data_IF_928967627609
#
_entry.id   IF_928967627609
#
_cell.length_a   1.000
_cell.length_b   1.000
_cell.length_c   1.000
_cell.angle_alpha   90.00
_cell.angle_beta   90.00
_cell.angle_gamma   90.00
#
_symmetry.space_group_name_H-M   'P 1'
#
loop_
_entity.id
_entity.type
_entity.pdbx_description
1 polymer ?
#
# COMPACT_ATOMS: atom_id res chain seq x y z
N UNK A 1 -6.39 -7.80 -25.34
CA UNK A 1 -6.73 -6.84 -25.44
C UNK A 1 -5.82 -5.72 -24.68
N UNK A 2 -5.25 -4.69 -25.48
CA UNK A 2 -4.52 -3.74 -24.82
C UNK A 2 -5.70 -2.56 -24.51
N UNK A 3 -5.10 -2.13 -23.01
CA UNK A 3 -6.13 -1.02 -22.79
C UNK A 3 -5.48 0.32 -21.96
N UNK A 4 -5.92 1.32 -22.25
CA UNK A 4 -4.80 2.39 -21.28
C UNK A 4 -6.11 2.80 -20.55
N UNK A 5 -5.58 2.81 -19.12
CA UNK A 5 -6.19 3.30 -17.88
C UNK A 5 -5.59 5.30 -17.75
N UNK A 6 -6.58 6.04 -17.64
CA UNK A 6 -6.31 7.31 -17.34
C UNK A 6 -6.11 7.43 -15.59
N UNK A 7 -5.58 8.71 -14.83
CA UNK A 7 -6.03 8.72 -13.69
C UNK A 7 -7.59 8.88 -13.33
N UNK A 8 -7.46 8.32 -11.84
CA UNK A 8 -8.82 8.54 -10.92
C UNK A 8 -9.71 7.00 -10.75
N UNK A 9 -10.80 6.95 -11.54
CA UNK A 9 -11.23 5.82 -11.21
C UNK A 9 -10.25 3.55 -11.03
N UNK A 10 -9.13 4.36 -12.07
CA UNK A 10 -8.18 2.93 -11.76
C UNK A 10 -7.78 2.98 -10.53
N UNK A 11 -7.34 4.00 -9.40
CA UNK A 11 -7.19 3.77 -8.39
C UNK A 11 -7.87 2.46 -7.77
N UNK A 12 -8.98 2.46 -7.93
CA UNK A 12 -10.12 1.41 -7.28
C UNK A 12 -9.63 0.24 -7.23
N UNK A 13 -9.57 -0.17 -9.23
CA UNK A 13 -8.91 -0.92 -9.70
C UNK A 13 -7.72 -1.68 -9.27
N UNK A 14 -6.90 -0.98 -8.82
CA UNK A 14 -5.25 -0.94 -7.86
C UNK A 14 -5.59 -0.94 -6.84
N UNK A 15 -6.53 -0.84 -6.01
CA UNK A 15 -7.21 -1.10 -4.81
C UNK A 15 -7.54 -2.71 -4.29
N UNK A 16 -8.68 -2.75 -5.19
CA UNK A 16 -8.80 -4.16 -5.05
C UNK A 16 -7.79 -5.31 -5.84
N UNK A 17 -6.89 -4.97 -6.70
CA UNK A 17 -6.30 -5.82 -7.30
C UNK A 17 -5.43 -6.20 -7.09
N UNK A 18 -4.43 -5.78 -5.65
CA UNK A 18 -3.26 -5.47 -5.04
C UNK A 18 -3.37 -4.72 -3.93
N UNK A 19 -3.82 -3.58 -3.56
CA UNK A 19 -3.85 -3.01 -2.28
C UNK A 19 -4.56 -3.79 -1.13
N UNK A 20 -5.56 -4.57 -0.81
CA UNK A 20 -5.70 -4.92 0.19
C UNK A 20 -4.86 -6.65 0.38
N UNK A 21 -4.01 -7.22 -0.58
CA UNK A 21 -2.88 -7.84 -1.04
C UNK A 21 -1.63 -7.15 0.13
N UNK A 22 -1.68 -6.03 0.24
CA UNK A 22 -0.35 -5.10 0.76
C UNK A 22 -0.64 -4.69 2.28
N UNK A 23 -1.96 -4.75 2.93
CA UNK A 23 -2.17 -4.61 4.27
C UNK A 23 -1.28 -5.17 5.16
N UNK A 24 -1.33 -4.94 6.46
CA UNK A 24 0.05 -5.69 6.99
C UNK A 24 -0.61 -6.58 8.12
N UNK A 25 -1.92 -6.89 8.29
CA UNK A 25 -3.03 -7.85 8.76
C UNK A 25 -2.60 -9.36 8.04
N UNK A 26 -2.54 -8.90 6.88
CA UNK A 26 -3.01 -10.05 6.02
C UNK A 26 -1.46 -10.78 5.61
N UNK A 27 -0.47 -9.81 5.51
CA UNK A 27 0.80 -10.17 5.76
C UNK A 27 1.47 -11.19 7.04
N UNK A 28 1.20 -10.12 7.69
CA UNK A 28 1.50 -10.59 9.29
C UNK A 28 0.85 -12.50 9.33
N UNK A 29 -0.54 -12.75 8.98
CA UNK A 29 -0.98 -13.73 9.22
C UNK A 29 -0.37 -14.71 7.96
N UNK A 30 0.27 -14.68 7.23
CA UNK A 30 0.59 -15.11 6.14
C UNK A 30 -0.16 -15.74 4.96
N UNK A 31 -1.05 -14.89 4.79
CA UNK A 31 -2.51 -15.24 3.74
C UNK A 31 -2.24 -14.39 2.08
N UNK A 32 -1.80 -13.02 2.18
CA UNK A 32 -1.37 -12.46 0.86
C UNK A 32 -0.24 -13.22 0.15
N UNK A 33 -0.40 -13.19 -0.76
CA UNK A 33 0.63 -13.13 -2.23
C UNK A 33 1.79 -12.80 -1.89
N UNK A 34 1.87 -11.52 -1.47
CA UNK A 34 3.25 -10.83 -0.67
C UNK A 34 3.31 -10.69 0.68
N UNK A 35 3.60 -11.94 1.33
CA UNK A 35 3.99 -12.31 2.44
C UNK A 35 5.25 -12.91 2.05
N UNK A 36 6.28 -12.12 3.06
CA UNK A 36 7.81 -12.23 3.13
C UNK A 36 8.64 -11.86 1.63
N UNK A 37 8.07 -10.91 0.89
CA UNK A 37 8.32 -10.82 -0.27
C UNK A 37 9.09 -9.39 -0.17
N UNK A 38 8.82 -8.41 0.66
CA UNK A 38 9.83 -7.51 0.75
C UNK A 38 11.64 -7.51 0.01
N UNK A 39 11.73 -6.84 -0.21
CA UNK A 39 12.77 -6.96 -1.63
C UNK A 39 13.09 -7.82 -2.80
N UNK A 40 11.96 -8.53 -3.08
CA UNK A 40 11.50 -8.93 -3.74
C UNK A 40 10.89 -8.46 -5.38
N UNK A 41 10.97 -8.74 -6.81
CA UNK A 41 10.68 -7.75 -7.67
C UNK A 41 8.77 -9.01 -8.19
N UNK A 42 7.87 -8.19 -7.83
CA UNK A 42 6.48 -8.45 -7.25
C UNK A 42 5.75 -7.92 -8.54
N UNK A 43 6.79 -7.20 -9.55
CA UNK A 43 5.86 -5.99 -10.71
C UNK A 43 6.91 -6.07 -11.95
N UNK A 44 6.31 -5.18 -12.65
CA UNK A 44 7.14 -4.78 -14.06
C UNK A 44 7.83 -3.53 -13.21
N UNK A 45 8.79 -3.56 -13.75
CA UNK A 45 9.83 -2.86 -13.46
C UNK A 45 9.54 -0.97 -13.62
N UNK A 46 8.53 -1.09 -14.58
CA UNK A 46 7.63 0.12 -15.04
C UNK A 46 6.94 0.71 -13.73
N UNK A 47 6.42 -0.29 -12.75
CA UNK A 47 5.46 -0.19 -12.22
C UNK A 47 5.87 0.46 -10.50
N UNK A 48 5.92 1.74 -10.34
CA UNK A 48 5.91 2.33 -8.81
C UNK A 48 4.29 2.29 -8.11
N UNK A 49 4.13 2.14 -6.99
CA UNK A 49 3.05 2.04 -6.09
C UNK A 49 3.13 2.57 -5.10
N UNK A 50 1.92 3.58 -4.57
CA UNK A 50 2.18 4.55 -3.47
C UNK A 50 1.01 4.61 -3.05
N UNK A 51 0.66 4.48 -1.52
CA UNK A 51 -0.76 4.91 -0.53
C UNK A 51 -0.16 6.20 0.09
N UNK A 52 -0.81 7.49 -0.60
CA UNK A 52 -0.64 8.50 -0.08
C UNK A 52 -1.97 9.39 0.32
N UNK A 53 -1.91 9.15 1.62
CA UNK A 53 -3.60 9.81 2.01
C UNK A 53 -3.34 11.06 2.67
N UNK A 54 -1.67 12.00 2.04
CA UNK A 54 -1.63 13.36 2.18
C UNK A 54 -2.09 14.65 1.44
N UNK A 55 -2.48 13.84 -0.42
CA UNK A 55 -3.30 14.70 -1.12
C UNK A 55 -4.44 15.64 -1.31
N UNK A 56 -3.94 17.01 -1.49
CA UNK A 56 -5.14 17.97 -1.20
C UNK A 56 -6.23 17.70 -1.81
N UNK A 57 -7.15 17.83 -1.30
CA UNK A 57 -8.73 17.65 -2.09
C UNK A 57 -9.21 16.29 -2.49
N UNK A 58 -8.57 15.46 -1.94
CA UNK A 58 -9.06 14.18 -2.31
C UNK A 58 -9.89 13.48 -1.56
N UNK A 59 -10.64 12.72 -1.93
CA UNK A 59 -12.11 12.23 -1.17
C UNK A 59 -11.29 10.85 0.20
N UNK A 60 -10.43 10.36 -0.33
CA UNK A 60 -9.61 9.54 0.41
C UNK A 60 -8.43 10.20 1.52
N UNK A 61 -8.30 11.62 1.14
CA UNK A 61 -7.34 12.07 1.84
C UNK A 61 -7.49 12.53 3.52
N UNK A 62 -6.46 12.26 4.20
CA UNK A 62 -6.72 12.39 6.13
C UNK A 62 -5.94 13.14 6.62
N UNK A 63 -5.95 13.91 7.48
CA UNK A 63 -4.50 14.05 8.44
C UNK A 63 -4.52 13.46 8.86
N UNK A 64 -4.83 12.88 9.81
CA UNK A 64 -5.00 11.45 10.58
C UNK A 64 -5.78 10.46 10.22
N UNK A 65 -5.25 9.28 10.84
CA UNK A 65 -5.87 7.99 10.28
C UNK A 65 -6.82 7.80 11.63
N UNK A 66 -7.82 6.55 11.36
CA UNK A 66 -8.62 6.81 12.92
C UNK A 66 -7.63 6.05 14.54
N UNK A 67 -6.57 5.77 14.18
CA UNK A 67 -5.76 5.52 15.37
C UNK A 67 -4.92 6.75 15.78
N UNK A 68 -4.97 8.06 15.10
CA UNK A 68 -4.52 9.12 15.36
C UNK A 68 -2.64 9.54 14.47
N UNK A 69 -2.66 8.66 13.40
CA UNK A 69 -1.24 8.84 13.43
C UNK A 69 -1.46 9.74 11.88
N UNK A 70 -0.60 11.12 11.55
CA UNK A 70 -0.39 11.27 11.03
C UNK A 70 -0.05 10.69 9.28
N UNK A 71 -1.25 11.00 8.13
CA UNK A 71 -1.39 10.00 7.03
C UNK A 71 0.45 10.61 6.42
N UNK A 72 0.81 10.15 5.63
CA UNK A 72 1.96 10.45 4.56
C UNK A 72 1.95 9.45 3.25
N UNK A 73 2.93 9.92 2.24
CA UNK A 73 3.19 8.94 1.31
C UNK A 73 3.88 7.78 1.39
N UNK A 74 3.38 6.84 1.43
CA UNK A 74 3.94 5.14 2.06
C UNK A 74 4.10 4.93 0.17
N UNK A 75 5.36 4.47 0.06
CA UNK A 75 5.87 3.53 -1.35
C UNK A 75 5.80 1.92 -1.09
N UNK A 76 4.33 1.58 -1.60
CA UNK A 76 4.50 -0.18 -1.80
C UNK A 76 5.39 -0.81 -2.47
N UNK A 77 5.46 -0.41 -3.35
CA UNK A 77 6.09 -1.48 -4.87
C UNK A 77 7.02 0.17 -5.54
N UNK A 78 7.91 -0.29 -5.42
CA UNK A 78 9.57 0.64 -6.26
C UNK A 78 9.97 0.02 -7.54
N UNK A 79 9.65 0.35 -8.96
CA UNK A 79 10.03 0.09 -9.74
C UNK A 79 9.90 -1.70 -9.85
N UNK A 80 9.13 -2.06 -9.64
CA UNK A 80 8.26 -3.64 -9.22
C UNK A 80 8.60 -4.44 -8.18
N UNK A 81 9.41 -3.68 -7.47
CA UNK A 81 10.53 -4.26 -6.21
C UNK A 81 9.31 -3.64 -4.82
N UNK A 82 8.85 -4.99 -4.35
CA UNK A 82 8.17 -4.84 -3.01
C UNK A 82 9.40 -3.78 -2.20
N UNK A 83 8.57 -2.78 -1.19
CA UNK A 83 9.25 -2.16 -0.32
C UNK A 83 8.81 -1.87 1.13
N UNK A 84 7.03 -2.60 1.33
CA UNK A 84 6.66 -2.53 2.53
C UNK A 84 5.65 -2.94 2.15
N UNK A 85 4.74 -2.86 3.93
CA UNK A 85 3.06 -2.94 3.36
C UNK A 85 2.46 -1.82 4.18
N UNK A 86 1.31 -1.64 4.05
CA UNK A 86 0.55 -0.32 4.72
C UNK A 86 0.41 -1.43 6.21
N UNK A 87 0.57 -0.45 7.16
CA UNK A 87 0.55 -0.76 8.56
C UNK A 87 -0.43 0.16 9.75
N UNK A 88 -1.51 -0.52 10.27
CA UNK A 88 -1.59 0.08 11.09
C UNK A 88 -1.07 0.16 12.57
N UNK A 89 -1.31 0.23 13.92
CA UNK A 89 -0.40 0.77 14.91
C UNK A 89 -0.30 -0.95 15.45
N UNK A 90 -1.24 -1.46 15.73
CA UNK A 90 -1.07 -2.61 15.92
C UNK A 90 -0.76 -4.16 15.20
N UNK A 91 -0.84 -4.12 13.83
CA UNK A 91 0.09 -5.44 13.14
C UNK A 91 1.55 -4.48 13.08
N UNK A 92 1.62 -3.31 12.96
CA UNK A 92 3.07 -2.98 12.99
C UNK A 92 4.00 -3.57 14.33
N UNK A 93 3.19 -3.11 15.73
CA UNK A 93 4.02 -3.37 17.04
C UNK A 93 4.74 -5.26 16.43
N UNK A 94 3.15 -6.09 15.86
CA UNK A 94 3.77 -7.21 16.27
C UNK A 94 4.36 -7.82 15.29
N UNK A 95 4.76 -6.70 13.90
CA UNK A 95 6.05 -7.36 12.96
C UNK A 95 7.40 -6.61 13.43
N UNK A 96 7.51 -6.00 14.29
CA UNK A 96 8.46 -4.73 14.42
C UNK A 96 8.88 -4.17 13.91
N UNK A 97 7.53 -3.02 12.98
CA UNK A 97 7.70 -2.26 12.30
C UNK A 97 6.76 -0.70 12.68
N UNK A 98 6.45 0.52 11.89
CA UNK A 98 5.70 1.36 12.27
C UNK A 98 4.44 1.62 11.54
N UNK A 99 3.71 2.21 12.27
CA UNK A 99 2.44 2.63 11.23
C UNK A 99 3.06 3.61 9.94
N UNK A 100 1.95 3.11 9.01
CA UNK A 100 2.36 4.45 8.27
C UNK A 100 1.23 5.31 7.84
N UNK A 101 0.55 5.23 9.16
CA UNK A 101 -0.88 6.16 8.70
C UNK A 101 -1.65 6.99 7.52
#
# INVERSE_FOLDING_TARGET
>A
MTVVLGPGWPGVLLHEAIGHGLEGDFNRRGTSAFTGRIGERVASELCTVVDDGSLPQRRGSLNVDDEGTPTRCTTLIEDGVLKGYMQDNHNARLMAESSTG
#
